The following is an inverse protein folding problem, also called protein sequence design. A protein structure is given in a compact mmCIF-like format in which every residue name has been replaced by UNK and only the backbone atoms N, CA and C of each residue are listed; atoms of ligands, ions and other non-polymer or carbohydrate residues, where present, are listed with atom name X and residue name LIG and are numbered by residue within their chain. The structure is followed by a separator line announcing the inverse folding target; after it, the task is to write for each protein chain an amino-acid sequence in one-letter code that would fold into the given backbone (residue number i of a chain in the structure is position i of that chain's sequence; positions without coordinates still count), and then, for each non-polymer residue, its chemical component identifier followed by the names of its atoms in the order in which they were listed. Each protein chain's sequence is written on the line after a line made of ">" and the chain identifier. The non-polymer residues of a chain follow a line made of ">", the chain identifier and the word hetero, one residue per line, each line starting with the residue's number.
data_IF_159032114523
#
_entry.id   IF_159032114523
#
_cell.length_a   1.000
_cell.length_b   1.000
_cell.length_c   1.000
_cell.angle_alpha   90.00
_cell.angle_beta   90.00
_cell.angle_gamma   90.00
#
_symmetry.space_group_name_H-M   'P 1'
#
loop_
_entity.id
_entity.type
_entity.pdbx_description
1 polymer ?
#
# COMPACT_ATOMS: atom_id res chain seq x y z
N UNK A 1 -4.48 10.00 11.67
CA UNK A 1 -3.24 8.93 12.20
C UNK A 1 -2.38 8.54 10.90
N UNK A 2 -1.21 8.34 10.48
CA UNK A 2 -1.09 7.76 9.47
C UNK A 2 -0.68 6.35 9.70
N UNK A 3 -1.41 5.31 8.43
CA UNK A 3 -1.67 4.09 8.39
C UNK A 3 -0.84 3.40 7.19
N UNK A 4 0.08 2.88 7.38
CA UNK A 4 0.68 2.56 5.88
C UNK A 4 0.51 0.75 5.65
N UNK A 5 -0.08 0.47 4.62
CA UNK A 5 -0.16 -0.77 4.03
C UNK A 5 0.76 -1.57 3.36
N UNK A 6 1.59 -2.36 3.45
CA UNK A 6 2.97 -2.67 2.67
C UNK A 6 2.34 -3.80 1.93
N UNK A 7 1.84 -3.64 0.88
CA UNK A 7 1.64 -4.87 -0.14
C UNK A 7 2.33 -4.98 -1.92
N UNK A 8 3.56 -4.79 -1.71
CA UNK A 8 4.24 -4.88 -2.58
C UNK A 8 4.01 -6.14 -3.91
N UNK A 9 3.78 -7.13 -2.31
CA UNK A 9 3.40 -8.86 -3.18
C UNK A 9 2.65 -8.97 -4.50
N UNK A 10 1.29 -8.27 -3.81
CA UNK A 10 0.23 -8.25 -4.83
C UNK A 10 0.42 -7.83 -6.29
N UNK A 11 -0.40 -8.72 -6.92
CA UNK A 11 -0.16 -9.14 -8.22
C UNK A 11 -1.01 -9.84 -9.18
N UNK A 12 -1.41 -10.91 -8.80
CA UNK A 12 -2.76 -11.62 -9.25
C UNK A 12 -2.93 -12.77 -8.27
N UNK A 13 -4.52 -12.91 -8.90
CA UNK A 13 -5.07 -13.96 -8.07
C UNK A 13 -5.77 -13.29 -6.39
N UNK A 14 -6.05 -14.48 -5.91
CA UNK A 14 -6.22 -14.04 -4.01
C UNK A 14 -5.75 -13.04 -3.39
N UNK A 15 -4.37 -12.78 -3.34
CA UNK A 15 -3.72 -11.34 -2.65
C UNK A 15 -4.69 -10.77 -3.43
N UNK A 16 -4.62 -10.37 -4.88
CA UNK A 16 -5.43 -9.23 -5.08
C UNK A 16 -6.31 -9.10 -5.10
N UNK A 17 -7.43 -10.57 -4.63
CA UNK A 17 -8.92 -10.29 -3.88
C UNK A 17 -9.24 -9.55 -2.87
N UNK A 18 -8.07 -10.19 -1.83
CA UNK A 18 -7.80 -9.75 -0.25
C UNK A 18 -7.51 -8.23 -0.45
N UNK A 19 -6.58 -8.03 -1.09
CA UNK A 19 -6.04 -6.11 -1.05
C UNK A 19 -7.08 -5.19 -1.58
N UNK A 20 -8.08 -5.57 -2.24
CA UNK A 20 -9.32 -5.18 -2.88
C UNK A 20 -10.35 -5.38 -1.95
N UNK A 21 -10.67 -5.97 -1.32
CA UNK A 21 -11.68 -6.23 -0.62
C UNK A 21 -11.29 -5.14 0.82
N UNK A 22 -10.06 -5.48 1.15
CA UNK A 22 -9.26 -4.18 2.19
C UNK A 22 -9.59 -2.96 2.00
N UNK A 23 -9.47 -2.70 0.77
CA UNK A 23 -9.36 -0.94 0.35
C UNK A 23 -10.34 -0.47 -0.07
N UNK A 24 -11.92 -1.51 0.19
CA UNK A 24 -12.94 -0.90 -0.38
C UNK A 24 -13.34 -0.14 1.08
N UNK A 25 -13.12 -1.81 1.87
CA UNK A 25 -13.48 -1.74 3.69
C UNK A 25 -12.94 -0.14 3.87
N UNK A 26 -11.40 0.37 3.50
CA UNK A 26 -10.90 1.43 4.04
C UNK A 26 -11.53 3.01 3.56
N UNK A 27 -12.33 2.74 1.86
CA UNK A 27 -13.00 3.64 1.47
C UNK A 27 -14.10 4.06 2.16
N UNK A 28 -14.76 2.88 2.58
CA UNK A 28 -16.32 2.74 3.14
C UNK A 28 -16.42 3.59 4.90
N UNK A 29 -14.80 3.47 5.69
CA UNK A 29 -15.01 3.60 6.45
C UNK A 29 -14.06 5.12 6.19
N UNK A 30 -13.48 5.85 5.76
CA UNK A 30 -13.36 6.83 5.40
C UNK A 30 -14.35 7.61 5.08
N UNK A 31 -15.32 6.88 4.27
CA UNK A 31 -16.76 8.34 4.26
C UNK A 31 -17.31 8.33 5.17
N UNK A 32 -17.83 7.28 6.25
CA UNK A 32 -18.70 7.05 7.33
C UNK A 32 -18.03 7.50 8.20
N UNK A 33 -16.74 7.98 8.62
CA UNK A 33 -15.87 9.15 9.29
C UNK A 33 -15.77 10.23 8.94
N UNK A 34 -16.39 10.98 9.10
CA UNK A 34 -16.70 12.32 8.48
C UNK A 34 -15.63 12.84 10.03
N UNK A 35 -15.04 13.86 9.45
CA UNK A 35 -13.83 14.43 10.51
C UNK A 35 -12.63 13.27 10.64
N UNK A 36 -12.62 12.04 10.34
CA UNK A 36 -10.99 11.49 10.47
C UNK A 36 -10.05 11.87 9.68
N UNK A 37 -9.00 12.21 10.43
CA UNK A 37 -7.48 13.04 9.67
C UNK A 37 -6.68 11.81 9.80
N UNK A 38 -7.46 10.67 9.18
CA UNK A 38 -7.00 9.37 8.82
C UNK A 38 -6.06 9.17 7.72
N UNK A 39 -4.80 9.10 7.18
CA UNK A 39 -3.72 9.43 6.46
C UNK A 39 -3.26 7.68 5.80
N UNK A 40 -4.19 7.61 4.73
CA UNK A 40 -3.88 5.77 4.30
C UNK A 40 -2.80 5.63 3.11
N UNK A 41 -1.64 4.87 3.35
CA UNK A 41 -0.27 4.96 2.60
C UNK A 41 -0.25 3.17 1.69
N UNK A 42 -0.68 3.14 0.83
CA UNK A 42 -0.72 1.65 0.09
C UNK A 42 0.61 1.62 -0.66
N UNK A 43 1.10 1.16 -0.13
CA UNK A 43 3.01 0.34 -1.20
C UNK A 43 2.53 -1.00 -1.64
N UNK A 44 2.23 -0.31 -3.66
CA UNK A 44 2.06 -1.93 -3.77
C UNK A 44 3.18 -1.94 -5.00
N UNK A 45 3.19 -3.52 -5.22
CA UNK A 45 4.19 -3.44 -6.73
C UNK A 45 3.56 -2.93 -8.42
N UNK A 46 2.17 -2.67 -8.28
CA UNK A 46 2.04 -2.05 -9.05
C UNK A 46 0.35 -1.17 -9.12
N UNK A 47 0.34 -0.40 -10.57
CA UNK A 47 -1.09 0.67 -10.39
C UNK A 47 -2.47 -0.21 -10.20
N UNK A 48 -2.47 -0.74 -9.09
CA UNK A 48 -4.06 -1.62 -8.51
C UNK A 48 -5.23 -1.20 -8.01
N UNK A 49 -4.86 0.37 -7.17
CA UNK A 49 -5.60 1.14 -6.46
C UNK A 49 -5.76 2.38 -7.21
N UNK A 50 -7.27 3.13 -6.29
CA UNK A 50 -7.57 4.61 -6.91
C UNK A 50 -7.25 5.49 -5.87
N UNK A 51 -6.21 6.62 -5.73
CA UNK A 51 -5.84 7.30 -4.75
C UNK A 51 -7.11 8.31 -4.24
N UNK A 52 -7.07 8.38 -3.35
CA UNK A 52 -7.85 9.88 -3.05
C UNK A 52 -7.63 10.97 -1.93
N UNK A 53 -8.52 12.01 -1.70
CA UNK A 53 -7.79 12.68 -0.86
C UNK A 53 -7.17 12.15 0.88
N UNK A 54 -7.87 10.62 1.14
CA UNK A 54 -7.23 10.22 2.32
C UNK A 54 -6.76 9.03 1.93
N UNK A 55 -6.22 8.43 0.42
CA UNK A 55 -5.85 7.41 0.92
C UNK A 55 -4.91 7.78 -0.83
N UNK A 56 -3.26 7.36 -0.70
CA UNK A 56 -2.12 7.37 -1.20
C UNK A 56 -1.78 5.95 -1.74
N UNK A 57 -1.63 6.10 -2.55
CA UNK A 57 -1.03 4.48 -3.38
C UNK A 57 0.37 4.94 -3.64
N UNK A 58 1.62 4.27 -3.49
CA UNK A 58 2.90 4.42 -3.83
C UNK A 58 3.37 3.12 -4.55
N UNK A 59 4.00 3.21 -5.84
CA UNK A 59 4.17 1.87 -6.50
C UNK A 59 5.76 1.62 -6.55
N UNK A 60 6.19 0.38 -6.21
CA UNK A 60 7.76 -0.01 -6.01
C UNK A 60 8.10 -0.74 -7.14
N UNK A 61 7.63 -0.81 -8.21
CA UNK A 61 7.29 -1.84 -9.62
C UNK A 61 9.39 -2.06 -9.54
N UNK A 62 9.99 -1.42 -9.01
CA UNK A 62 11.41 -1.60 -8.59
C UNK A 62 11.66 -2.55 -7.47
N UNK A 63 11.23 -2.43 -6.83
CA UNK A 63 11.44 -3.58 -5.74
C UNK A 63 10.94 -5.43 -6.23
N UNK A 64 9.56 -4.56 -7.09
CA UNK A 64 8.50 -6.12 -7.29
C UNK A 64 9.54 -6.40 -8.73
N UNK A 65 10.11 -5.67 -9.05
CA UNK A 65 11.02 -6.39 -10.29
C UNK A 65 11.76 -7.55 -10.47
N UNK A 66 12.17 -7.92 -9.36
CA UNK A 66 13.51 -9.30 -9.15
C UNK A 66 13.13 -9.73 -7.59
N UNK A 67 13.16 -10.92 -7.37
CA UNK A 67 13.20 -11.65 -6.11
C UNK A 67 14.35 -11.20 -5.03
N UNK A 68 15.48 -10.44 -5.92
CA UNK A 68 16.60 -10.14 -5.40
C UNK A 68 16.41 -8.77 -4.95
N UNK A 69 15.36 -7.79 -5.64
CA UNK A 69 15.38 -6.37 -4.86
C UNK A 69 14.43 -6.33 -3.99
N UNK A 70 13.45 -7.40 -4.05
CA UNK A 70 12.73 -7.84 -2.95
C UNK A 70 13.19 -8.09 -1.70
N UNK A 71 14.06 -8.91 -1.72
CA UNK A 71 14.91 -9.31 -0.62
C UNK A 71 15.79 -8.01 0.04
N UNK A 72 16.67 -7.37 -0.86
CA UNK A 72 17.35 -5.86 -0.20
C UNK A 72 16.31 -4.92 0.46
N UNK A 73 15.14 -4.93 -0.11
CA UNK A 73 14.46 -4.13 0.11
C UNK A 73 14.00 -4.65 1.75
N UNK A 74 13.31 -5.85 2.01
CA UNK A 74 13.19 -6.29 2.97
C UNK A 74 14.08 -6.18 3.97
N UNK A 75 15.44 -6.69 3.80
CA UNK A 75 16.70 -6.69 5.03
C UNK A 75 17.38 -5.39 4.83
N UNK A 76 17.22 -4.77 4.35
CA UNK A 76 18.10 -3.32 4.11
C UNK A 76 17.17 -1.80 4.19
N UNK A 77 16.67 -1.59 2.65
CA UNK A 77 16.03 -0.36 2.61
C UNK A 77 14.66 0.00 2.72
N UNK A 78 13.83 -1.02 3.00
CA UNK A 78 12.55 -0.78 3.84
C UNK A 78 12.55 -0.12 4.98
N UNK A 79 13.15 -0.35 5.77
CA UNK A 79 12.86 0.15 7.35
C UNK A 79 13.15 1.93 7.03
N UNK A 80 14.05 2.55 6.45
CA UNK A 80 14.29 3.90 5.91
C UNK A 80 13.78 4.57 4.99
N UNK A 81 12.86 3.29 4.10
CA UNK A 81 11.76 4.34 2.75
C UNK A 81 10.23 4.04 3.80
N UNK A 82 9.80 3.42 4.76
CA UNK A 82 9.03 3.54 5.54
C UNK A 82 9.01 4.39 6.87
N UNK A 83 10.12 4.47 7.03
CA UNK A 83 10.40 5.89 8.21
C UNK A 83 10.51 7.39 7.50
N UNK A 84 10.55 7.53 6.46
CA UNK A 84 10.26 8.58 5.66
C UNK A 84 9.10 8.85 4.81
N UNK A 85 8.25 8.12 5.32
CA UNK A 85 6.54 8.46 4.76
C UNK A 85 5.93 9.12 5.75
#
# INVERSE_FOLDING_TARGET
>A
MRIVVDDIAASKTGALSVLRDFYKAVTEYERTKAGSSDQWIFVLGDKLLEETDNIKVIVRDDVKASRKNRLMFDLKTGAGFFEGL
#
